data_IF_332650923304
#
_entry.id   IF_332650923304
#
_cell.length_a   1.000
_cell.length_b   1.000
_cell.length_c   1.000
_cell.angle_alpha   90.00
_cell.angle_beta   90.00
_cell.angle_gamma   90.00
#
_symmetry.space_group_name_H-M   'P 1'
#
loop_
_entity.id
_entity.type
_entity.pdbx_description
1 polymer ?
#
# COMPACT_ATOMS: atom_id res chain seq x y z
N UNK A 1 13.12 0.32 19.34
CA UNK A 1 12.94 -0.44 17.66
C UNK A 1 12.49 0.48 16.82
N UNK A 2 13.30 0.62 15.97
CA UNK A 2 13.17 2.03 14.91
C UNK A 2 11.49 1.41 14.94
N UNK A 3 10.95 2.13 13.55
CA UNK A 3 9.40 2.23 12.54
C UNK A 3 10.06 0.97 11.68
N UNK A 4 10.87 0.59 11.16
CA UNK A 4 11.49 -0.25 10.27
C UNK A 4 11.52 -1.72 10.22
N UNK A 5 12.67 -1.56 11.89
CA UNK A 5 12.96 -2.95 12.42
C UNK A 5 11.09 -3.56 12.96
N UNK A 6 10.47 -2.76 13.78
CA UNK A 6 9.09 -3.37 14.19
C UNK A 6 8.29 -3.55 12.55
N UNK A 7 8.43 -2.68 11.43
CA UNK A 7 7.52 -3.48 10.04
C UNK A 7 8.26 -4.86 9.72
N UNK A 8 9.91 -5.30 9.99
CA UNK A 8 10.48 -6.33 9.61
C UNK A 8 9.75 -7.55 10.56
N UNK A 9 9.54 -7.37 11.55
CA UNK A 9 9.42 -8.21 12.85
C UNK A 9 8.42 -8.73 12.70
N UNK A 10 7.43 -7.77 11.93
CA UNK A 10 5.83 -7.95 11.94
C UNK A 10 5.62 -8.78 10.84
N UNK A 11 6.07 -8.29 9.76
CA UNK A 11 5.92 -8.46 8.25
C UNK A 11 6.71 -9.77 7.88
N UNK A 12 7.64 -10.35 8.55
CA UNK A 12 8.50 -11.30 8.29
C UNK A 12 9.19 -10.55 7.01
N UNK A 13 8.98 -9.38 6.52
CA UNK A 13 10.14 -8.88 5.05
C UNK A 13 10.59 -8.18 5.99
N UNK A 14 12.07 -8.31 5.24
CA UNK A 14 13.05 -7.81 5.64
C UNK A 14 13.36 -6.37 4.85
N UNK A 15 13.82 -4.87 5.72
CA UNK A 15 13.87 -4.03 5.08
C UNK A 15 14.79 -4.29 3.42
N UNK A 16 15.38 -4.74 3.39
CA UNK A 16 15.91 -4.97 2.10
C UNK A 16 15.60 -5.31 1.07
N UNK A 17 14.73 -6.41 1.18
CA UNK A 17 13.65 -7.74 0.56
C UNK A 17 12.35 -6.05 -0.07
N UNK A 18 12.03 -5.59 0.98
CA UNK A 18 10.80 -4.31 0.93
C UNK A 18 11.31 -3.57 0.02
N UNK A 19 12.85 -2.79 -0.11
CA UNK A 19 13.24 -2.08 -1.34
C UNK A 19 13.69 -2.29 -2.08
N UNK A 20 13.74 -3.79 -2.30
CA UNK A 20 14.51 -4.67 -3.62
C UNK A 20 13.27 -4.16 -5.00
N UNK A 21 12.11 -3.15 -5.09
CA UNK A 21 11.41 -2.51 -5.90
C UNK A 21 12.58 -1.09 -6.51
N UNK A 22 13.59 -1.06 -5.47
CA UNK A 22 14.58 0.17 -5.71
C UNK A 22 15.70 -0.29 -7.59
N UNK A 23 15.85 -1.35 -7.04
CA UNK A 23 17.12 -2.54 -8.07
C UNK A 23 16.77 -1.80 -9.88
N UNK A 24 15.26 -1.96 -9.77
CA UNK A 24 14.77 -2.17 -11.35
C UNK A 24 14.00 -0.67 -11.07
N UNK A 25 13.46 -0.19 -12.75
CA UNK A 25 12.73 0.73 -12.83
C UNK A 25 11.07 -0.39 -13.13
N UNK A 26 10.38 -0.45 -12.08
CA UNK A 26 9.15 -1.09 -12.17
C UNK A 26 8.12 -0.60 -13.47
N UNK A 27 8.17 0.64 -13.42
CA UNK A 27 7.47 1.83 -14.04
C UNK A 27 7.72 1.50 -15.66
N UNK A 28 8.98 1.50 -16.08
CA UNK A 28 9.76 1.31 -17.29
C UNK A 28 8.88 -0.42 -17.91
N UNK A 29 9.22 -1.33 -16.74
CA UNK A 29 8.60 -2.65 -17.15
C UNK A 29 7.29 -2.97 -17.58
N UNK A 30 6.63 -2.38 -16.46
CA UNK A 30 4.89 -2.52 -16.25
C UNK A 30 3.83 -1.58 -17.13
N UNK A 31 4.72 -0.40 -17.18
CA UNK A 31 3.38 0.87 -17.78
C UNK A 31 2.94 1.56 -17.08
N UNK A 32 1.98 2.58 -17.18
CA UNK A 32 0.93 3.45 -16.41
C UNK A 32 -0.43 2.21 -16.27
N UNK A 33 -0.52 2.02 -17.39
CA UNK A 33 -1.97 0.97 -17.49
C UNK A 33 -2.04 -0.14 -16.64
N UNK A 34 -0.76 -0.58 -16.55
CA UNK A 34 -0.58 -1.96 -15.24
C UNK A 34 -0.91 -1.59 -13.71
N UNK A 35 -0.54 -0.09 -13.24
CA UNK A 35 -0.77 0.64 -12.29
C UNK A 35 -1.97 0.71 -11.97
N UNK A 36 -2.63 1.43 -13.04
CA UNK A 36 -4.25 1.91 -12.93
C UNK A 36 -5.23 0.70 -12.83
N UNK A 37 -4.80 -0.49 -13.67
CA UNK A 37 -5.62 -1.87 -13.23
C UNK A 37 -5.40 -2.71 -12.00
N UNK A 38 -3.84 -2.51 -11.36
CA UNK A 38 -4.14 -3.01 -10.11
C UNK A 38 -4.92 -2.43 -9.43
N UNK A 39 -4.34 -1.17 -9.14
CA UNK A 39 -5.52 -0.23 -8.47
C UNK A 39 -7.08 -0.47 -7.86
N UNK A 40 -7.52 -0.52 -9.72
CA UNK A 40 -8.89 -0.62 -9.78
C UNK A 40 -8.90 -2.02 -9.70
N UNK A 41 -8.21 -3.20 -9.32
CA UNK A 41 -8.94 -4.43 -9.22
C UNK A 41 -8.87 -4.46 -7.69
N UNK A 42 -7.89 -3.87 -6.65
CA UNK A 42 -7.81 -3.94 -5.71
C UNK A 42 -8.57 -3.15 -4.58
N UNK A 43 -9.13 -2.29 -5.50
CA UNK A 43 -10.40 -1.36 -4.83
C UNK A 43 -11.62 -1.25 -4.97
N UNK A 44 -11.79 -2.57 -6.58
CA UNK A 44 -13.12 -3.54 -6.23
C UNK A 44 -13.54 -3.96 -5.14
N UNK A 45 -12.64 -4.75 -4.80
CA UNK A 45 -12.22 -5.53 -3.68
C UNK A 45 -12.76 -5.03 -2.57
N UNK A 46 -12.02 -3.91 -2.04
CA UNK A 46 -12.04 -3.60 -1.22
C UNK A 46 -13.62 -2.81 -0.82
N UNK A 47 -13.94 -2.31 -2.02
CA UNK A 47 -15.42 -2.14 -1.64
C UNK A 47 -16.22 -3.06 -1.48
N UNK A 48 -15.94 -3.94 -2.53
CA UNK A 48 -17.03 -5.50 -2.63
C UNK A 48 -16.63 -6.22 -1.04
N UNK A 49 -16.13 -5.78 -0.24
CA UNK A 49 -15.62 -6.76 0.64
C UNK A 49 -16.62 -6.85 1.73
N UNK A 50 -17.36 -7.86 2.06
CA UNK A 50 -18.51 -8.86 3.01
C UNK A 50 -17.64 -8.26 4.46
N UNK A 51 -16.60 -7.86 4.62
CA UNK A 51 -16.49 -7.65 6.19
C UNK A 51 -16.68 -5.67 6.52
N UNK A 52 -17.92 -5.76 6.66
CA UNK A 52 -18.24 -3.95 7.34
C UNK A 52 -17.13 -3.22 8.00
N UNK A 53 -16.35 -4.43 9.40
CA UNK A 53 -15.48 -3.61 9.93
C UNK A 53 -14.26 -2.66 8.83
N UNK A 54 -13.94 -3.52 8.08
CA UNK A 54 -12.46 -3.10 7.15
C UNK A 54 -13.31 -2.16 5.97
N UNK A 55 -14.43 -2.69 5.05
CA UNK A 55 -14.93 -1.29 3.91
C UNK A 55 -15.43 -0.29 4.94
N UNK A 56 -16.08 -0.58 5.98
CA UNK A 56 -16.03 1.16 7.05
C UNK A 56 -14.53 2.19 7.21
N UNK A 57 -13.55 1.69 6.93
CA UNK A 57 -12.39 2.20 7.02
C UNK A 57 -12.43 3.33 5.69
N UNK A 58 -12.98 3.30 4.83
CA UNK A 58 -12.98 3.05 3.41
C UNK A 58 -14.08 4.46 3.23
N UNK A 59 -15.11 4.27 4.10
CA UNK A 59 -16.42 5.18 4.44
C UNK A 59 -16.17 6.68 3.59
N UNK A 60 -14.70 7.44 4.39
CA UNK A 60 -15.47 8.68 4.31
C UNK A 60 -14.22 8.89 2.25
N UNK A 61 -13.65 7.77 1.76
CA UNK A 61 -13.51 8.35 0.08
C UNK A 61 -14.07 7.62 -0.85
N UNK A 62 -14.02 8.54 -1.71
CA UNK A 62 -14.94 7.52 -3.09
C UNK A 62 -14.05 6.80 -3.83
N UNK A 63 -14.25 5.56 -4.43
CA UNK A 63 -13.64 4.42 -4.81
C UNK A 63 -12.85 5.11 -6.17
N UNK A 64 -13.02 6.12 -7.16
CA UNK A 64 -12.42 6.23 -7.82
C UNK A 64 -11.02 7.33 -7.15
N UNK A 65 -11.33 7.84 -6.25
CA UNK A 65 -10.53 9.23 -5.86
C UNK A 65 -9.16 7.80 -5.05
N UNK A 66 -9.79 7.20 -4.38
CA UNK A 66 -8.89 6.07 -3.66
C UNK A 66 -7.88 5.19 -5.07
N UNK A 67 -8.33 4.73 -5.65
CA UNK A 67 -8.28 4.23 -6.78
C UNK A 67 -6.66 5.05 -7.46
N UNK A 68 -6.82 6.55 -7.85
CA UNK A 68 -6.48 7.12 -7.98
C UNK A 68 -4.83 8.17 -7.45
N UNK A 69 -5.04 8.00 -6.12
CA UNK A 69 -4.31 8.25 -5.08
C UNK A 69 -3.69 7.18 -5.00
N UNK A 70 -3.58 5.76 -5.20
CA UNK A 70 -3.10 4.52 -4.99
C UNK A 70 -1.99 4.32 -6.16
N UNK A 71 -2.28 4.51 -7.05
CA UNK A 71 -1.82 3.94 -8.58
C UNK A 71 -0.81 5.23 -8.65
N UNK A 72 -1.34 6.68 -8.66
CA UNK A 72 -0.24 7.92 -8.87
C UNK A 72 0.89 7.57 -7.63
N UNK A 73 0.71 6.96 -6.13
CA UNK A 73 1.80 6.89 -5.55
C UNK A 73 2.74 6.32 -5.64
N UNK A 74 2.27 4.30 -6.19
CA UNK A 74 2.92 3.78 -6.91
C UNK A 74 3.69 4.07 -8.07
N UNK A 75 3.39 4.93 -9.31
CA UNK A 75 3.48 5.07 -10.40
C UNK A 75 4.77 5.98 -9.59
N UNK A 76 5.00 7.02 -9.01
CA UNK A 76 6.13 8.03 -8.32
C UNK A 76 7.09 7.24 -7.37
N UNK A 77 6.87 5.93 -6.74
CA UNK A 77 7.07 5.12 -5.48
C UNK A 77 8.04 3.92 -6.93
N UNK A 78 7.61 3.74 -7.77
CA UNK A 78 8.59 2.46 -8.34
C UNK A 78 8.93 3.45 -10.08
N UNK A 79 9.14 4.40 -10.11
CA UNK A 79 10.35 4.57 -10.56
C UNK A 79 9.29 5.29 -11.76
N UNK A 80 8.47 6.03 -12.03
CA UNK A 80 7.57 6.75 -12.49
C UNK A 80 7.27 8.11 -12.34
N UNK A 81 6.70 9.53 -13.21
CA UNK A 81 6.76 10.70 -12.77
C UNK A 81 6.01 10.54 -11.89
N UNK A 82 6.13 11.87 -11.11
CA UNK A 82 5.95 11.78 -9.69
C UNK A 82 4.05 12.46 -9.37
N UNK A 83 3.35 12.11 -9.79
CA UNK A 83 2.27 12.52 -10.06
C UNK A 83 1.05 12.80 -8.94
N UNK A 84 1.97 11.75 -7.59
CA UNK A 84 1.08 11.73 -6.53
C UNK A 84 1.89 13.61 -5.92
N UNK A 85 3.03 13.46 -5.62
CA UNK A 85 3.52 14.49 -5.44
C UNK A 85 3.05 15.75 -6.12
N UNK A 86 2.85 15.89 -6.98
CA UNK A 86 2.65 17.09 -8.16
C UNK A 86 1.21 17.38 -7.61
N UNK A 87 -0.09 16.48 -7.48
CA UNK A 87 -1.30 16.80 -6.91
C UNK A 87 -2.07 17.08 -5.34
N UNK A 88 -0.85 16.43 -4.26
CA UNK A 88 -0.78 16.29 -3.16
C UNK A 88 0.46 16.49 -2.43
N UNK A 89 1.50 17.04 -3.02
CA UNK A 89 2.44 16.89 -1.94
C UNK A 89 3.21 15.98 -1.68
N UNK A 90 3.64 15.84 -0.63
CA UNK A 90 5.02 14.68 -0.21
C UNK A 90 3.56 13.37 0.53
N UNK A 91 4.32 12.19 0.05
CA UNK A 91 3.18 10.87 0.31
C UNK A 91 2.71 10.93 1.56
N UNK A 92 3.76 10.99 2.49
CA UNK A 92 3.17 11.03 4.41
C UNK A 92 2.85 10.08 4.84
N UNK A 93 2.92 8.58 4.32
CA UNK A 93 2.07 7.82 4.80
C UNK A 93 1.51 7.58 5.77
N UNK A 94 2.10 7.75 6.71
CA UNK A 94 1.50 7.78 8.22
C UNK A 94 0.65 8.62 8.60
N UNK A 95 1.08 9.99 8.58
CA UNK A 95 0.52 11.03 8.54
C UNK A 95 -0.87 11.19 7.75
N UNK A 96 -0.96 10.54 6.57
CA UNK A 96 -2.42 10.40 6.23
C UNK A 96 -2.74 9.51 6.31
N UNK A 97 -2.65 8.40 7.21
CA UNK A 97 -3.25 6.90 7.60
C UNK A 97 -3.25 7.31 9.20
N UNK A 98 -3.52 8.57 9.68
CA UNK A 98 -3.54 8.91 10.89
C UNK A 98 -5.39 8.51 10.94
N UNK A 99 -5.92 9.21 10.38
CA UNK A 99 -7.51 8.98 10.42
C UNK A 99 -7.91 7.71 10.90
N UNK A 100 -7.91 6.94 10.14
CA UNK A 100 -8.11 5.36 10.20
C UNK A 100 -7.43 4.65 10.91
N UNK A 101 -8.46 3.69 11.38
CA UNK A 101 -8.22 1.99 11.72
C UNK A 101 -7.01 1.23 11.18
N UNK A 102 -5.74 1.27 11.60
CA UNK A 102 -4.89 0.41 11.16
C UNK A 102 -4.57 -0.30 11.56
N UNK A 103 -4.64 -1.08 12.26
CA UNK A 103 -4.32 -2.61 12.96
C UNK A 103 -3.79 -3.87 12.56
N UNK A 104 -3.11 -5.11 12.87
CA UNK A 104 -2.94 -5.93 12.08
C UNK A 104 -3.62 -7.03 11.36
N UNK A 105 -5.07 -6.44 11.95
CA UNK A 105 -6.26 -7.29 11.27
C UNK A 105 -6.65 -6.48 10.00
N UNK A 106 -6.37 -5.21 9.74
CA UNK A 106 -6.68 -4.22 8.53
C UNK A 106 -5.44 -4.35 7.87
N UNK A 107 -4.19 -4.32 8.44
CA UNK A 107 -2.70 -4.92 7.10
C UNK A 107 -3.10 -6.26 6.53
N UNK A 108 -3.40 -7.39 7.42
CA UNK A 108 -3.52 -8.12 6.80
C UNK A 108 -4.73 -8.44 5.77
N UNK A 109 -5.97 -7.89 5.90
CA UNK A 109 -7.44 -8.17 5.10
C UNK A 109 -6.76 -7.00 4.11
N UNK A 110 -6.72 -6.29 4.26
CA UNK A 110 -5.62 -5.07 3.11
C UNK A 110 -4.64 -6.11 1.84
N UNK A 111 -3.41 -6.67 2.57
CA UNK A 111 -2.67 -7.80 1.59
C UNK A 111 -3.52 -9.13 1.40
N UNK A 112 -4.53 -9.54 1.61
CA UNK A 112 -5.32 -10.43 0.98
C UNK A 112 -6.08 -10.14 -0.05
N UNK A 113 -6.23 -8.49 -0.04
CA UNK A 113 -7.07 -7.94 -1.79
C UNK A 113 -6.12 -7.73 -2.75
N UNK A 114 -5.23 -7.16 -1.91
CA UNK A 114 -3.48 -7.07 -3.13
C UNK A 114 -3.12 -7.96 -3.85
N UNK A 115 -3.10 -9.33 -2.65
CA UNK A 115 -2.29 -10.49 -3.20
C UNK A 115 -3.58 -11.21 -4.32
N UNK A 116 -4.52 -10.56 -4.22
CA UNK A 116 -5.63 -11.15 -5.23
C UNK A 116 -5.61 -10.36 -6.40
N UNK A 117 -5.20 -8.94 -6.31
CA UNK A 117 -5.69 -7.78 -7.47
C UNK A 117 -4.25 -8.78 -8.00
N UNK A 118 -3.26 -8.43 -7.44
CA UNK A 118 -1.75 -9.16 -8.60
C UNK A 118 -2.16 -10.57 -8.96
N UNK A 119 -2.50 -10.99 -8.55
CA UNK A 119 -2.81 -12.53 -8.92
C UNK A 119 -3.20 -12.63 -10.58
N UNK A 120 -4.61 -11.52 -10.07
CA UNK A 120 -5.51 -11.73 -12.05
C UNK A 120 -5.15 -10.58 -12.67
N UNK A 121 -3.69 -9.76 -12.43
CA UNK A 121 -3.10 -8.67 -13.20
C UNK A 121 -1.84 -9.40 -14.04
N UNK A 122 -2.50 -10.16 -15.15
CA UNK A 122 -1.58 -11.03 -15.91
C UNK A 122 -0.31 -10.40 -16.40
N UNK A 123 -0.21 -8.96 -16.42
CA UNK A 123 0.93 -8.24 -17.12
C UNK A 123 1.90 -8.05 -15.90
N UNK A 124 1.35 -8.20 -15.08
CA UNK A 124 3.23 -8.30 -13.80
C UNK A 124 3.33 -9.22 -13.72
N UNK A 125 4.75 -9.61 -13.94
CA UNK A 125 5.57 -10.89 -14.44
C UNK A 125 6.00 -11.02 -12.71
N UNK A 126 6.46 -12.02 -12.40
CA UNK A 126 6.36 -13.20 -11.36
C UNK A 126 7.65 -12.12 -10.19
N UNK A 127 8.70 -11.72 -10.99
CA UNK A 127 9.65 -10.95 -10.52
C UNK A 127 9.20 -9.88 -9.78
N UNK A 128 8.41 -9.00 -10.73
CA UNK A 128 7.94 -7.87 -9.93
C UNK A 128 6.12 -7.87 -9.14
N UNK A 129 5.80 -9.12 -9.52
CA UNK A 129 5.44 -9.27 -8.02
C UNK A 129 5.59 -9.62 -7.14
N UNK A 130 6.64 -10.19 -6.96
CA UNK A 130 7.31 -10.24 -5.81
C UNK A 130 7.67 -9.58 -4.82
N UNK A 131 8.10 -8.66 -5.47
CA UNK A 131 8.83 -7.10 -5.16
C UNK A 131 8.11 -6.36 -4.92
N UNK A 132 7.34 -6.24 -5.68
CA UNK A 132 5.61 -5.45 -4.88
C UNK A 132 5.30 -5.94 -3.82
N UNK A 133 4.63 -7.15 -3.78
CA UNK A 133 3.88 -7.46 -2.39
C UNK A 133 4.54 -7.83 -1.41
N UNK A 134 6.26 -7.86 -1.49
CA UNK A 134 7.30 -7.38 -0.20
C UNK A 134 7.01 -6.32 0.09
N UNK A 135 7.14 -5.40 -0.63
CA UNK A 135 7.28 -3.57 -0.35
C UNK A 135 5.86 -3.08 0.25
N UNK A 136 4.41 -4.13 0.08
CA UNK A 136 3.25 -3.59 0.39
C UNK A 136 3.27 -4.20 1.52
N UNK A 137 3.49 -5.31 1.81
CA UNK A 137 3.85 -6.21 3.19
C UNK A 137 4.09 -5.35 4.13
N UNK A 138 5.46 -5.05 3.80
CA UNK A 138 6.74 -4.59 4.79
C UNK A 138 5.98 -2.70 4.91
N UNK A 139 5.35 -2.39 4.38
CA UNK A 139 4.76 -0.84 4.29
C UNK A 139 3.85 -1.00 5.06
N UNK A 140 2.55 -1.93 4.67
CA UNK A 140 1.49 -2.24 5.80
C UNK A 140 2.06 -2.30 7.56
N UNK A 141 2.81 -3.02 7.52
CA UNK A 141 3.20 -3.44 9.37
C UNK A 141 3.98 -1.93 9.66
N UNK A 142 4.32 -1.28 8.71
CA UNK A 142 5.13 0.26 8.86
C UNK A 142 3.91 0.96 9.45
N UNK A 143 3.19 0.97 8.58
CA UNK A 143 1.29 2.12 9.21
C UNK A 143 1.04 1.61 10.53
N UNK A 144 0.66 -0.06 10.81
CA UNK A 144 0.79 -0.30 12.04
C UNK A 144 1.22 0.22 13.10
N UNK A 145 3.28 0.38 12.87
CA UNK A 145 3.59 0.39 14.11
C UNK A 145 3.77 2.08 14.06
N UNK A 146 3.48 2.89 13.09
CA UNK A 146 3.09 3.96 12.99
C UNK A 146 2.42 4.60 13.67
N UNK A 147 0.95 4.34 13.65
CA UNK A 147 -0.20 3.88 14.39
C UNK A 147 -0.50 3.85 15.54
N UNK A 148 0.10 3.03 16.21
CA UNK A 148 0.71 2.52 17.34
C UNK A 148 1.81 3.89 17.81
N UNK A 149 2.11 4.30 17.50
CA UNK A 149 3.05 5.29 18.21
C UNK A 149 2.37 6.77 17.97
N UNK A 150 1.58 7.15 16.98
CA UNK A 150 0.34 8.15 17.08
C UNK A 150 -0.19 7.62 18.02
N UNK A 151 -1.35 6.90 18.28
CA UNK A 151 -2.42 6.42 19.21
C UNK A 151 -1.78 7.00 20.75
N UNK A 152 -0.37 5.90 21.05
CA UNK A 152 0.27 6.26 22.75
C UNK A 152 0.42 7.49 22.83
N UNK A 153 1.04 9.12 21.65
CA UNK A 153 0.97 10.56 21.95
C UNK A 153 0.10 11.08 21.92
N UNK A 154 -1.23 10.39 21.53
CA UNK A 154 -2.31 10.78 21.67
C UNK A 154 -3.53 10.92 23.13
N UNK A 155 -2.51 9.70 23.84
CA UNK A 155 -3.11 9.62 24.85
C UNK A 155 -2.52 9.74 25.90
N UNK A 156 -1.38 11.15 26.18
CA UNK A 156 -0.14 11.32 26.56
C UNK A 156 -0.96 12.50 26.66
#
# INVERSE_FOLDING_TARGET
>A
MSLQEQATRRSGVKQEDAFAIDEVNLFQRLGLDTFIKLSTEFYTRVYDDDQEWFRKIFAGSTKEDAIRNQYEFFVQRMGGPPLYSQRKGHPALIGRHGPFTVNEPAAERWLQHMQAALDVVNEIDADSKKRMFDFFKHTAYFLVAGKEIMNRRNAM
#
